data_IF_441941630278
#
_entry.id   IF_441941630278
#
_cell.length_a   1.000
_cell.length_b   1.000
_cell.length_c   1.000
_cell.angle_alpha   90.00
_cell.angle_beta   90.00
_cell.angle_gamma   90.00
#
_symmetry.space_group_name_H-M   'P 1'
#
loop_
_entity.id
_entity.type
_entity.pdbx_description
1 polymer ?
#
# COMPACT_ATOMS: atom_id res chain seq x y z
N UNK A 1 -23.32 -3.66 1.45
CA UNK A 1 -22.17 -3.06 1.93
C UNK A 1 -21.39 -1.53 0.77
N UNK A 2 -21.97 0.00 0.87
CA UNK A 2 -21.47 0.58 0.28
C UNK A 2 -19.73 1.02 0.77
N UNK A 3 -19.51 0.96 -0.21
CA UNK A 3 -18.01 1.36 -0.43
C UNK A 3 -17.39 2.39 -1.06
N UNK A 4 -16.61 3.42 -0.33
CA UNK A 4 -16.11 4.66 -1.06
C UNK A 4 -14.41 4.68 -0.39
N UNK A 5 -13.49 4.64 -1.80
CA UNK A 5 -11.99 5.01 -1.48
C UNK A 5 -11.76 6.61 -1.50
N UNK A 6 -10.68 6.68 -0.56
CA UNK A 6 -10.33 8.24 -0.70
C UNK A 6 -9.11 7.94 -0.78
N UNK A 7 -8.31 8.68 -1.79
CA UNK A 7 -6.99 8.50 -2.08
C UNK A 7 -6.41 9.74 -2.05
N UNK A 8 -5.26 10.46 -1.74
CA UNK A 8 -4.21 11.67 -1.92
C UNK A 8 -3.16 11.55 -2.48
N UNK A 9 -3.13 11.88 -3.76
CA UNK A 9 -2.17 11.91 -4.41
C UNK A 9 -1.28 13.11 -4.09
N UNK A 10 -0.11 12.90 -3.75
CA UNK A 10 0.66 13.93 -3.61
C UNK A 10 2.13 13.89 -4.55
N UNK A 11 2.48 15.17 -5.68
CA UNK A 11 3.61 15.26 -5.76
C UNK A 11 4.87 16.07 -4.78
N UNK A 12 6.25 15.31 -5.05
CA UNK A 12 6.83 16.31 -4.40
C UNK A 12 7.41 17.54 -5.79
N UNK A 13 7.58 18.36 -4.77
CA UNK A 13 8.36 19.69 -5.42
C UNK A 13 9.75 19.67 -6.42
N UNK A 14 10.50 18.74 -6.25
CA UNK A 14 11.32 18.09 -7.06
C UNK A 14 10.95 18.06 -8.41
N UNK A 15 9.66 17.58 -8.74
CA UNK A 15 9.22 17.21 -9.66
C UNK A 15 8.56 18.48 -10.31
N UNK A 16 8.51 19.68 -9.59
CA UNK A 16 8.19 20.63 -10.27
C UNK A 16 8.36 20.74 -11.73
N UNK A 17 8.15 21.38 -12.76
CA UNK A 17 7.88 22.09 -13.59
C UNK A 17 6.98 23.09 -14.21
N UNK A 18 6.95 23.91 -14.73
CA UNK A 18 5.94 25.22 -15.22
C UNK A 18 4.97 24.27 -16.59
N UNK A 19 5.69 23.29 -17.16
CA UNK A 19 4.68 22.77 -18.38
C UNK A 19 4.21 21.81 -17.67
N UNK A 20 4.64 21.36 -16.46
CA UNK A 20 3.53 20.06 -15.33
C UNK A 20 2.49 20.85 -14.72
N UNK A 21 2.97 21.63 -13.87
CA UNK A 21 1.79 22.74 -13.44
C UNK A 21 0.89 23.34 -14.31
N UNK A 22 0.98 23.68 -15.32
CA UNK A 22 0.01 24.23 -16.18
C UNK A 22 -0.99 22.83 -16.77
N UNK A 23 -0.53 21.62 -17.12
CA UNK A 23 -1.69 20.91 -17.12
C UNK A 23 -2.05 19.77 -16.42
N UNK A 24 -1.68 20.09 -15.26
CA UNK A 24 -2.15 18.92 -13.51
C UNK A 24 -3.10 19.58 -13.16
N UNK A 25 -4.29 18.89 -12.36
CA UNK A 25 -4.99 19.71 -11.14
C UNK A 25 -4.23 20.04 -9.87
N UNK A 26 -4.33 20.99 -9.40
CA UNK A 26 -3.56 21.19 -8.29
C UNK A 26 -4.88 21.42 -7.08
N UNK A 27 -4.30 21.12 -5.77
CA UNK A 27 -5.07 21.44 -4.86
C UNK A 27 -7.34 20.60 -4.97
N UNK A 28 -7.14 20.42 -6.15
CA UNK A 28 -8.36 19.91 -6.45
C UNK A 28 -9.07 18.01 -6.24
N UNK A 29 -10.11 18.19 -5.36
CA UNK A 29 -10.72 16.91 -5.40
C UNK A 29 -11.70 16.05 -6.47
N UNK A 30 -11.26 14.96 -7.05
CA UNK A 30 -12.17 14.31 -8.18
C UNK A 30 -13.06 13.48 -7.74
N UNK A 31 -13.73 13.03 -7.82
CA UNK A 31 -14.34 11.97 -7.76
C UNK A 31 -15.44 10.94 -9.18
N UNK A 32 -14.56 9.71 -8.96
CA UNK A 32 -14.45 8.74 -9.95
C UNK A 32 -15.91 7.63 -9.78
N UNK A 33 -16.52 7.74 -10.05
CA UNK A 33 -17.36 6.37 -10.12
C UNK A 33 -17.68 5.00 -10.84
N UNK A 34 -17.00 4.49 -10.84
CA UNK A 34 -17.15 2.81 -11.46
C UNK A 34 -17.88 2.03 -11.57
N UNK A 35 -19.26 2.21 -10.20
CA UNK A 35 -20.74 1.74 -10.67
C UNK A 35 -20.19 0.35 -9.40
N UNK A 36 -19.29 -0.10 -9.12
CA UNK A 36 -18.52 -0.67 -8.04
C UNK A 36 -18.51 0.16 -6.60
N UNK A 37 -18.19 1.40 -6.55
CA UNK A 37 -17.44 2.46 -5.41
C UNK A 37 -17.18 3.80 -5.98
N UNK A 38 -17.49 4.56 -5.04
CA UNK A 38 -16.92 6.28 -5.23
C UNK A 38 -15.16 6.47 -5.10
N UNK A 39 -14.31 6.89 -6.31
CA UNK A 39 -13.19 7.07 -5.47
C UNK A 39 -13.02 8.47 -5.54
N UNK A 40 -12.73 9.14 -4.33
CA UNK A 40 -12.46 10.43 -4.27
C UNK A 40 -11.09 10.83 -3.87
N UNK A 41 -10.58 11.69 -5.13
CA UNK A 41 -9.41 11.74 -5.24
C UNK A 41 -8.43 13.51 -5.35
N UNK A 42 -8.05 13.12 -3.81
CA UNK A 42 -7.15 15.16 -3.77
C UNK A 42 -5.57 14.93 -4.33
N UNK A 43 -5.66 15.67 -5.40
CA UNK A 43 -4.58 16.37 -6.18
C UNK A 43 -3.71 16.96 -5.27
N UNK A 44 -2.88 17.39 -4.73
CA UNK A 44 -1.70 18.02 -3.67
C UNK A 44 -0.58 18.01 -4.10
N UNK A 45 0.62 18.85 -3.56
CA UNK A 45 1.64 18.94 -3.68
C UNK A 45 2.31 19.37 -2.34
N UNK A 46 3.42 18.19 -2.18
CA UNK A 46 4.00 18.13 -0.47
C UNK A 46 5.51 18.81 -1.18
N UNK A 47 5.85 19.48 -0.55
CA UNK A 47 7.58 19.87 -0.73
C UNK A 47 8.35 18.80 0.33
N UNK A 48 7.72 18.46 1.32
CA UNK A 48 8.35 17.86 2.54
C UNK A 48 7.86 15.99 2.36
N UNK A 49 7.93 15.49 0.95
CA UNK A 49 7.00 14.64 1.25
C UNK A 49 7.56 13.21 1.68
N UNK A 50 8.72 13.12 1.61
CA UNK A 50 9.86 11.97 1.96
C UNK A 50 9.95 12.23 4.02
N UNK A 51 9.28 13.47 4.49
CA UNK A 51 9.75 14.03 5.79
C UNK A 51 8.52 13.76 6.72
N UNK A 52 9.16 13.63 8.03
CA UNK A 52 7.28 13.63 8.96
C UNK A 52 6.90 14.42 8.76
N UNK A 53 7.65 15.96 8.53
CA UNK A 53 6.15 16.87 8.47
C UNK A 53 5.24 16.52 7.13
N UNK A 54 6.03 16.06 6.19
CA UNK A 54 5.22 15.77 4.67
C UNK A 54 4.40 14.74 4.80
N UNK A 55 4.54 13.73 5.82
CA UNK A 55 3.56 12.82 6.30
C UNK A 55 2.10 13.29 6.93
N UNK A 56 2.61 14.23 8.04
CA UNK A 56 1.70 15.22 8.58
C UNK A 56 0.90 15.84 7.76
N UNK A 57 1.33 16.67 6.72
CA UNK A 57 0.47 17.41 5.80
C UNK A 57 -0.18 15.97 5.21
N UNK A 58 0.37 15.28 4.42
CA UNK A 58 -0.47 14.43 4.00
C UNK A 58 -1.64 13.60 5.03
N UNK A 59 -1.68 13.71 5.65
CA UNK A 59 -2.63 12.78 6.67
C UNK A 59 -3.89 13.79 7.13
N UNK A 60 -3.47 15.47 7.12
CA UNK A 60 -3.93 16.47 7.41
C UNK A 60 -4.92 16.49 5.65
N UNK A 61 -3.99 16.55 4.53
CA UNK A 61 -5.00 16.92 3.80
C UNK A 61 -6.25 15.57 3.24
N UNK A 62 -5.72 14.87 3.39
CA UNK A 62 -6.13 13.10 3.58
C UNK A 62 -8.01 13.20 4.63
N UNK A 63 -7.41 14.08 5.77
CA UNK A 63 -8.67 14.38 6.65
C UNK A 63 -9.59 15.31 5.88
N UNK A 64 -8.89 16.21 5.29
CA UNK A 64 -9.68 17.24 4.33
C UNK A 64 -10.58 16.28 3.33
N UNK A 65 -10.36 15.49 2.61
CA UNK A 65 -10.54 14.62 1.47
C UNK A 65 -11.40 14.00 2.26
N UNK A 66 -11.16 13.04 3.36
CA UNK A 66 -12.41 12.70 4.26
C UNK A 66 -13.84 13.47 4.91
N UNK A 67 -13.37 14.65 5.19
CA UNK A 67 -14.42 15.71 5.44
C UNK A 67 -14.96 15.77 4.12
N UNK A 68 -14.57 15.77 3.42
CA UNK A 68 -15.65 16.16 1.87
C UNK A 68 -16.68 15.28 1.76
N UNK A 69 -15.62 14.15 1.35
CA UNK A 69 -17.08 12.57 1.41
C UNK A 69 -17.88 12.51 2.56
N UNK A 70 -17.50 12.78 3.57
CA UNK A 70 -18.73 13.06 5.04
C UNK A 70 -19.70 13.53 4.61
N UNK A 71 -19.42 14.82 3.81
CA UNK A 71 -20.78 15.93 3.41
C UNK A 71 -21.44 15.80 2.07
N UNK A 72 -20.74 14.84 1.46
CA UNK A 72 -20.98 14.82 0.21
C UNK A 72 -22.25 13.12 0.29
N UNK A 73 -21.45 12.28 1.10
CA UNK A 73 -21.96 10.97 1.01
C UNK A 73 -22.39 10.33 2.16
N UNK A 74 -22.16 10.78 3.22
CA UNK A 74 -22.89 10.42 4.70
C UNK A 74 -21.45 10.21 5.76
N UNK A 75 -21.91 10.11 6.60
CA UNK A 75 -21.05 9.47 7.80
C UNK A 75 -20.56 7.84 7.51
N UNK A 76 -19.70 7.37 7.00
CA UNK A 76 -19.31 5.92 7.09
C UNK A 76 -19.13 5.26 8.63
N UNK A 77 -19.48 4.28 8.83
CA UNK A 77 -19.91 3.71 9.48
C UNK A 77 -18.19 2.92 10.23
N UNK A 78 -17.57 2.76 9.02
CA UNK A 78 -15.98 2.48 9.69
C UNK A 78 -15.07 2.93 8.15
N UNK A 79 -13.88 3.51 9.08
CA UNK A 79 -12.91 3.56 8.34
C UNK A 79 -11.69 2.46 7.96
N UNK A 80 -11.29 1.51 6.80
CA UNK A 80 -10.56 0.67 6.88
C UNK A 80 -9.23 1.80 5.75
N UNK A 81 -7.99 2.07 6.86
CA UNK A 81 -7.05 2.35 6.53
C UNK A 81 -5.69 1.36 6.41
N UNK A 82 -5.19 1.32 5.06
CA UNK A 82 -3.92 0.42 4.51
C UNK A 82 -2.48 1.27 5.10
N UNK A 83 -1.54 1.14 5.90
CA UNK A 83 -0.73 1.08 6.55
C UNK A 83 -1.00 2.39 7.57
N UNK A 84 -0.21 1.88 8.59
CA UNK A 84 -0.30 2.76 9.76
C UNK A 84 0.22 3.81 10.09
N UNK A 85 1.10 4.03 9.23
CA UNK A 85 2.18 5.35 9.27
C UNK A 85 1.04 6.28 8.76
N UNK A 86 0.92 6.93 7.89
CA UNK A 86 0.12 7.92 7.44
C UNK A 86 -1.36 7.75 7.15
N UNK A 87 -2.24 6.54 7.04
CA UNK A 87 -3.11 6.36 6.52
C UNK A 87 -3.50 6.05 7.81
N UNK A 88 -2.81 5.27 8.67
CA UNK A 88 -3.70 4.73 10.01
C UNK A 88 -3.63 5.89 10.57
N UNK A 89 -2.53 7.06 10.55
CA UNK A 89 -2.91 8.34 11.52
C UNK A 89 -4.08 9.28 11.19
N UNK A 90 -4.10 9.53 9.40
CA UNK A 90 -5.35 10.18 9.27
C UNK A 90 -6.27 9.64 9.68
N UNK A 91 -6.77 8.20 9.63
CA UNK A 91 -7.94 7.51 10.07
C UNK A 91 -8.32 7.81 11.90
N UNK A 92 -7.06 7.83 12.73
CA UNK A 92 -6.81 8.25 13.84
C UNK A 92 -7.85 9.58 14.07
N UNK A 93 -6.99 10.80 13.22
CA UNK A 93 -7.44 12.53 13.45
C UNK A 93 -9.22 11.82 12.70
N UNK A 94 -9.41 11.65 11.65
CA UNK A 94 -10.61 11.30 11.53
C UNK A 94 -11.32 10.66 12.69
N UNK A 95 -10.86 9.99 13.44
CA UNK A 95 -11.61 9.13 14.29
C UNK A 95 -12.03 10.39 15.74
N UNK A 96 -10.55 11.56 16.23
CA UNK A 96 -10.62 12.19 16.80
C UNK A 96 -11.89 13.30 16.63
N UNK A 97 -11.98 13.67 15.35
CA UNK A 97 -12.98 15.03 14.89
C UNK A 97 -14.12 14.26 14.85
N UNK A 98 -14.65 13.29 14.13
CA UNK A 98 -15.59 12.56 13.16
C UNK A 98 -16.54 12.15 14.55
N UNK A 99 -15.42 11.07 15.14
CA UNK A 99 -16.36 9.73 16.07
C UNK A 99 -16.15 8.54 14.73
N UNK A 100 -15.79 8.45 14.05
CA UNK A 100 -15.94 7.50 13.01
C UNK A 100 -15.19 6.08 13.41
N UNK A 101 -15.65 5.08 13.58
CA UNK A 101 -14.35 3.82 14.02
C UNK A 101 -13.14 3.62 13.12
N UNK A 102 -11.95 3.09 13.10
CA UNK A 102 -11.34 2.62 12.09
C UNK A 102 -10.77 1.69 12.40
N UNK A 103 -10.31 0.64 11.41
CA UNK A 103 -9.12 -0.43 11.13
C UNK A 103 -8.29 -0.16 10.36
N UNK A 104 -7.11 -0.63 10.67
CA UNK A 104 -5.91 -0.91 9.96
C UNK A 104 -5.29 -1.83 9.39
N UNK A 105 -4.95 -2.21 8.33
CA UNK A 105 -4.25 -3.34 7.17
C UNK A 105 -2.96 -2.98 7.67
N UNK A 106 -1.92 -3.36 7.78
CA UNK A 106 -0.64 -3.51 8.16
C UNK A 106 -0.01 -4.32 7.00
N UNK A 107 0.76 -3.79 5.60
CA UNK A 107 1.76 -4.46 4.75
C UNK A 107 2.86 -3.73 5.12
N UNK A 108 3.37 -3.25 5.55
CA UNK A 108 4.83 -2.37 5.60
C UNK A 108 6.39 -3.60 5.62
N UNK A 109 6.65 -3.73 4.74
CA UNK A 109 8.10 -4.41 5.06
C UNK A 109 9.09 -3.49 5.92
N UNK A 110 8.81 -2.33 6.28
CA UNK A 110 9.95 -1.38 6.86
C UNK A 110 9.84 -2.15 8.34
N UNK A 111 8.88 -2.61 8.80
CA UNK A 111 7.99 -3.03 10.12
C UNK A 111 9.17 -4.00 10.65
N UNK A 112 9.10 -4.98 9.16
CA UNK A 112 9.66 -6.35 9.39
C UNK A 112 10.73 -6.51 9.34
N UNK A 113 11.40 -5.51 9.11
CA UNK A 113 13.25 -5.77 8.72
C UNK A 113 13.57 -4.51 10.11
N UNK A 114 12.89 -4.49 11.10
CA UNK A 114 13.20 -3.18 11.85
C UNK A 114 13.90 -1.21 11.86
N UNK A 115 13.44 -1.44 10.54
CA UNK A 115 13.87 -0.26 9.84
C UNK A 115 13.08 0.91 9.69
N UNK A 116 12.01 0.94 10.78
CA UNK A 116 11.29 2.16 11.14
C UNK A 116 12.06 3.12 12.00
N UNK A 117 12.07 4.54 11.54
CA UNK A 117 12.57 5.54 11.98
C UNK A 117 11.80 6.01 13.82
N UNK A 118 12.69 5.89 14.65
CA UNK A 118 11.82 6.60 15.71
C UNK A 118 10.72 7.73 15.60
N UNK A 119 10.77 8.44 14.83
CA UNK A 119 9.42 9.35 15.03
C UNK A 119 8.45 8.59 13.74
N UNK A 120 8.68 7.50 13.13
CA UNK A 120 8.02 6.93 12.29
C UNK A 120 7.03 5.96 13.80
N UNK A 121 8.11 5.37 14.74
CA UNK A 121 7.79 4.34 15.77
C UNK A 121 6.25 5.25 16.50
N UNK A 122 6.99 6.87 16.65
CA UNK A 122 5.60 7.50 17.43
C UNK A 122 4.40 7.42 16.76
N UNK A 123 4.55 7.40 15.41
CA UNK A 123 3.09 7.64 14.76
C UNK A 123 2.19 6.52 14.57
N UNK A 124 3.34 5.35 14.32
CA UNK A 124 2.99 4.07 14.28
C UNK A 124 1.74 3.68 15.85
N UNK A 125 2.56 4.09 16.85
CA UNK A 125 2.22 3.90 18.32
C UNK A 125 0.24 4.66 19.01
N UNK A 126 0.44 5.97 17.76
CA UNK A 126 -0.63 6.78 18.25
C UNK A 126 -1.49 6.18 16.91
N UNK A 127 -1.32 5.41 15.77
CA UNK A 127 -2.49 4.95 14.56
C UNK A 127 -2.75 3.55 15.41
N UNK A 128 -2.00 2.92 16.31
CA UNK A 128 -2.69 1.88 16.39
C UNK A 128 -3.23 2.16 17.79
N UNK A 129 -3.23 2.98 18.37
CA UNK A 129 -3.54 2.76 20.23
C UNK A 129 -5.23 3.15 20.23
N UNK A 130 -5.62 3.55 19.67
CA UNK A 130 -6.77 3.70 19.15
C UNK A 130 -8.02 3.16 17.50
N UNK A 131 -6.80 2.22 17.00
CA UNK A 131 -8.11 1.52 16.36
C UNK A 131 -8.30 0.46 16.76
N UNK A 132 -9.69 0.23 16.10
CA UNK A 132 -10.47 -0.84 16.83
C UNK A 132 -10.19 -2.29 16.35
N UNK A 133 -9.20 -2.44 15.57
CA UNK A 133 -8.30 -3.64 15.11
C UNK A 133 -7.55 -3.34 14.23
N UNK A 134 -6.42 -4.15 14.07
CA UNK A 134 -4.73 -4.18 13.51
C UNK A 134 -4.90 -5.67 12.70
N UNK A 135 -4.83 -5.27 11.27
CA UNK A 135 -4.84 -6.67 10.12
C UNK A 135 -3.61 -6.73 9.53
N UNK A 136 -2.97 -7.81 9.99
CA UNK A 136 -1.35 -7.42 9.34
C UNK A 136 -1.42 -9.30 8.35
N UNK A 137 -0.75 -8.80 7.41
CA UNK A 137 -1.09 -10.08 6.01
C UNK A 137 -0.08 -11.23 6.28
N UNK A 138 0.96 -11.72 7.73
CA UNK A 138 1.34 -12.90 8.00
C UNK A 138 2.08 -12.17 9.23
N UNK A 139 2.19 -13.63 9.58
CA UNK A 139 2.66 -14.09 11.39
C UNK A 139 3.93 -13.14 11.97
N UNK A 140 4.93 -13.22 10.41
CA UNK A 140 5.94 -12.46 10.61
C UNK A 140 5.87 -11.12 11.04
N UNK A 141 4.92 -10.72 10.62
CA UNK A 141 4.43 -9.21 10.84
C UNK A 141 3.96 -9.01 11.61
N UNK A 142 2.66 -9.82 12.31
CA UNK A 142 2.41 -9.94 13.40
C UNK A 142 3.29 -9.37 14.52
N UNK A 143 4.05 -10.56 14.99
CA UNK A 143 5.41 -10.65 15.51
C UNK A 143 6.11 -9.04 15.87
N UNK A 144 6.55 -8.37 14.62
CA UNK A 144 7.39 -7.61 14.88
C UNK A 144 6.32 -6.13 15.17
N UNK A 145 4.46 -5.94 14.99
CA UNK A 145 3.85 -4.82 15.30
C UNK A 145 3.31 -5.21 16.80
N UNK A 146 4.17 -6.19 17.23
CA UNK A 146 3.51 -6.51 18.68
C UNK A 146 4.59 -4.98 19.75
N UNK A 147 5.68 -4.72 19.51
CA UNK A 147 6.51 -3.52 19.52
C UNK A 147 6.14 -2.20 19.24
N UNK A 148 5.09 -2.40 19.11
CA UNK A 148 3.97 -0.89 18.47
C UNK A 148 2.69 -0.82 19.18
N UNK A 149 2.33 -2.06 19.55
CA UNK A 149 0.38 -2.05 20.28
C UNK A 149 0.56 -2.75 21.12
N UNK A 150 -0.08 -1.66 21.90
CA UNK A 150 -0.26 -2.25 23.41
C UNK A 150 -1.03 -3.30 24.17
N UNK A 151 -2.00 -3.80 23.50
CA UNK A 151 -2.53 -4.59 23.20
C UNK A 151 -2.64 -5.40 22.06
N UNK A 152 -2.10 -6.62 22.49
CA UNK A 152 -1.11 -7.75 20.77
C UNK A 152 -3.44 -8.19 20.57
N UNK A 153 -3.78 -8.05 21.58
CA UNK A 153 -5.77 -8.98 20.78
C UNK A 153 -5.97 -8.31 20.26
N UNK A 154 -5.54 -6.94 19.43
CA UNK A 154 -6.05 -6.20 18.76
C UNK A 154 -5.25 -6.43 16.98
N UNK A 155 -4.71 -7.53 17.06
CA UNK A 155 -3.78 -7.36 16.19
C UNK A 155 -4.01 -9.55 15.65
N UNK A 156 -4.40 -9.27 14.63
CA UNK A 156 -4.99 -10.16 13.68
C UNK A 156 -4.48 -10.69 12.56
N UNK A 157 -4.14 -11.90 12.08
CA UNK A 157 -3.30 -12.54 10.50
C UNK A 157 -4.79 -12.75 9.89
N UNK A 158 -4.93 -11.97 8.56
CA UNK A 158 -5.84 -12.08 7.37
C UNK A 158 -4.63 -12.06 6.37
N UNK A 159 -3.98 -13.18 5.64
CA UNK A 159 -3.53 -13.05 4.63
C UNK A 159 -3.91 -12.68 3.11
N UNK A 160 -2.79 -11.93 2.78
CA UNK A 160 -3.85 -11.05 1.02
C UNK A 160 -4.18 -12.50 0.64
N UNK A 161 -5.47 -12.58 -0.18
CA UNK A 161 -6.16 -13.23 -0.85
C UNK A 161 -5.98 -12.91 -2.64
N UNK A 162 -6.30 -14.12 -3.29
CA UNK A 162 -6.46 -14.28 -4.45
C UNK A 162 -7.83 -14.56 -5.04
N UNK A 163 -8.57 -14.23 -6.20
CA UNK A 163 -9.08 -14.77 -7.27
C UNK A 163 -9.16 -15.67 -7.12
N UNK A 164 -9.56 -17.01 -7.01
CA UNK A 164 -9.00 -18.31 -7.27
C UNK A 164 -9.88 -18.72 -8.74
N UNK A 165 -11.17 -18.11 -9.50
CA UNK A 165 -11.54 -18.23 -10.36
C UNK A 165 -11.15 -17.03 -11.85
N UNK A 166 -10.22 -16.05 -11.77
CA UNK A 166 -9.38 -15.78 -12.42
C UNK A 166 -8.02 -16.52 -12.06
N UNK A 167 -7.56 -16.91 -10.79
CA UNK A 167 -5.98 -17.58 -11.13
C UNK A 167 -6.87 -19.06 -11.25
N UNK A 168 -7.32 -19.81 -11.92
CA UNK A 168 -7.97 -21.06 -11.45
C UNK A 168 -6.46 -21.80 -12.02
N UNK A 169 -6.87 -23.38 -11.57
CA UNK A 169 -5.73 -24.57 -12.31
C UNK A 169 -6.14 -24.56 -13.46
N UNK A 170 -5.79 -25.18 -14.39
CA UNK A 170 -6.03 -25.17 -16.10
C UNK A 170 -5.28 -26.78 -15.92
N UNK A 171 -6.04 -27.56 -16.41
CA UNK A 171 -5.56 -29.41 -16.10
C UNK A 171 -5.30 -29.84 -17.28
N UNK A 172 -5.38 -28.55 -18.71
CA UNK A 172 -4.63 -29.08 -20.16
C UNK A 172 -3.36 -28.63 -19.90
N UNK A 173 -3.05 -28.46 -18.62
CA UNK A 173 -0.92 -28.14 -18.82
C UNK A 173 -0.39 -29.49 -18.58
N UNK A 174 -1.07 -30.51 -19.00
CA UNK A 174 0.05 -31.93 -18.79
C UNK A 174 0.76 -32.49 -19.91
N UNK A 175 0.97 -31.91 -20.95
CA UNK A 175 1.77 -31.68 -22.30
C UNK A 175 3.10 -31.39 -21.40
N UNK A 176 3.93 -32.58 -21.59
CA UNK A 176 5.80 -32.34 -21.06
C UNK A 176 6.08 -31.27 -22.44
N UNK A 177 6.08 -30.28 -21.86
CA UNK A 177 6.84 -28.82 -23.02
C UNK A 177 8.34 -29.92 -22.81
N UNK A 178 8.78 -29.69 -24.44
CA UNK A 178 9.93 -30.23 -24.43
C UNK A 178 11.39 -28.83 -24.31
N UNK A 179 10.47 -27.62 -23.63
CA UNK A 179 10.89 -26.33 -23.28
C UNK A 179 10.14 -26.00 -22.04
N UNK A 180 11.10 -25.82 -20.95
CA UNK A 180 10.95 -25.28 -19.70
C UNK A 180 11.23 -23.92 -19.35
N UNK A 181 10.20 -22.98 -18.84
CA UNK A 181 10.41 -21.57 -18.79
C UNK A 181 9.88 -21.18 -17.38
N UNK A 182 10.82 -20.93 -16.96
CA UNK A 182 11.06 -19.60 -15.42
C UNK A 182 10.13 -18.52 -16.12
N UNK A 183 9.17 -17.83 -15.04
CA UNK A 183 8.86 -16.83 -15.20
C UNK A 183 9.08 -15.82 -13.89
N UNK A 184 9.57 -14.73 -13.72
CA UNK A 184 9.56 -13.83 -12.43
C UNK A 184 9.12 -12.20 -12.65
N UNK A 185 7.94 -11.98 -11.92
CA UNK A 185 7.25 -10.56 -12.27
C UNK A 185 8.11 -9.64 -10.62
N UNK A 186 7.63 -8.51 -11.39
CA UNK A 186 8.14 -7.43 -9.92
C UNK A 186 8.74 -6.45 -10.43
N UNK A 187 8.74 -5.48 -9.72
CA UNK A 187 9.88 -4.05 -9.99
C UNK A 187 11.14 -4.26 -10.19
N UNK A 188 11.79 -3.83 -10.94
CA UNK A 188 13.37 -4.30 -11.33
C UNK A 188 14.17 -3.16 -10.02
N UNK A 189 14.56 -3.63 -9.02
CA UNK A 189 15.04 -2.85 -8.15
C UNK A 189 16.02 -4.01 -7.48
N UNK A 190 16.83 -3.38 -6.63
CA UNK A 190 18.14 -4.17 -5.94
C UNK A 190 17.67 -4.77 -4.63
N UNK A 191 16.25 -4.46 -4.30
CA UNK A 191 15.87 -5.21 -3.20
C UNK A 191 15.12 -6.72 -3.45
N UNK A 192 14.69 -6.57 -4.98
CA UNK A 192 13.81 -7.71 -5.38
C UNK A 192 14.67 -9.07 -5.92
N UNK A 193 16.04 -8.83 -6.18
CA UNK A 193 17.22 -9.71 -6.64
C UNK A 193 17.19 -10.30 -7.58
N UNK A 194 16.41 -9.58 -8.46
CA UNK A 194 17.29 -9.94 -9.72
C UNK A 194 18.18 -10.40 -10.26
N UNK A 195 19.09 -9.59 -10.23
CA UNK A 195 20.41 -9.90 -10.29
C UNK A 195 21.30 -11.14 -10.37
N UNK A 196 20.98 -12.05 -8.55
CA UNK A 196 21.20 -12.92 -7.98
C UNK A 196 20.22 -13.74 -9.06
N UNK A 197 19.38 -13.63 -9.13
CA UNK A 197 18.61 -14.42 -10.02
C UNK A 197 18.94 -15.16 -11.53
N UNK A 198 19.24 -13.98 -12.14
CA UNK A 198 19.87 -14.23 -13.58
C UNK A 198 21.13 -14.81 -13.02
N UNK A 199 22.44 -14.22 -12.00
CA UNK A 199 23.55 -14.71 -12.19
C UNK A 199 23.41 -16.59 -11.41
N UNK A 200 22.23 -16.85 -10.80
CA UNK A 200 21.71 -18.21 -10.29
C UNK A 200 21.28 -18.95 -11.64
N UNK A 201 20.66 -18.34 -12.30
CA UNK A 201 19.80 -18.98 -13.58
C UNK A 201 20.90 -19.41 -14.29
N UNK A 202 22.08 -18.53 -15.01
CA UNK A 202 23.12 -18.68 -15.91
C UNK A 202 23.71 -19.63 -15.21
N UNK A 203 24.16 -19.98 -13.66
CA UNK A 203 25.17 -20.80 -13.30
C UNK A 203 24.50 -22.54 -13.33
N UNK A 204 23.46 -22.36 -13.05
CA UNK A 204 22.81 -23.24 -13.15
C UNK A 204 22.09 -24.18 -14.33
N UNK A 205 21.73 -23.37 -15.35
CA UNK A 205 20.80 -23.49 -16.88
C UNK A 205 21.78 -23.38 -17.93
N UNK A 206 23.41 -22.66 -18.12
CA UNK A 206 23.97 -22.00 -19.27
C UNK A 206 23.81 -23.39 -20.36
N UNK A 207 23.73 -24.57 -19.88
CA UNK A 207 24.36 -25.56 -21.08
C UNK A 207 22.81 -26.23 -21.16
N UNK A 208 21.89 -25.80 -20.73
CA UNK A 208 20.33 -26.35 -21.25
C UNK A 208 19.78 -25.11 -21.83
N UNK A 209 19.96 -25.88 -23.12
CA UNK A 209 19.16 -24.56 -24.24
C UNK A 209 18.02 -24.78 -24.34
N UNK A 210 17.16 -25.67 -23.24
CA UNK A 210 15.55 -26.49 -23.42
C UNK A 210 14.90 -25.53 -22.14
N UNK A 211 15.79 -24.61 -21.40
CA UNK A 211 15.49 -23.63 -20.32
C UNK A 211 15.73 -22.35 -20.44
N UNK A 212 14.53 -21.52 -20.05
CA UNK A 212 14.60 -19.95 -20.57
C UNK A 212 14.01 -19.81 -19.21
N UNK A 213 14.43 -18.30 -18.86
CA UNK A 213 13.67 -17.22 -17.94
C UNK A 213 13.30 -16.08 -18.58
N UNK A 214 11.63 -15.50 -18.46
CA UNK A 214 11.50 -14.42 -18.62
C UNK A 214 10.94 -14.00 -17.22
N UNK A 215 11.73 -12.89 -17.46
CA UNK A 215 11.55 -11.90 -16.59
C UNK A 215 10.57 -10.32 -16.85
N UNK A 216 9.48 -10.16 -16.14
CA UNK A 216 8.53 -9.15 -16.37
C UNK A 216 8.57 -7.97 -15.37
N UNK A 217 8.68 -7.21 -16.05
CA UNK A 217 8.51 -5.57 -15.10
C UNK A 217 9.20 -4.63 -15.24
N UNK A 218 9.11 -3.51 -14.84
CA UNK A 218 10.31 -2.20 -14.94
C UNK A 218 10.75 -1.95 -13.90
N UNK A 219 11.55 -0.72 -13.81
CA UNK A 219 12.70 0.16 -13.08
C UNK A 219 13.24 0.56 -13.05
N UNK A 220 14.48 1.40 -11.90
CA UNK A 220 15.36 2.55 -12.11
C UNK A 220 16.65 2.20 -12.68
#
# INVERSE_FOLDING_TARGET
>A
CKVGLAFTEQRPLKNFTWKRFRKESHFQISAEDNGSFVTMRLHAWNPKLSTRAGGIIWSLLTVLLVRKDIRTYGRPDLIHAHFGTWAGYAARLVYKWYKVPYVITEHASSINGNQTTPSQAVILKKAYSEARKIICVGTKLKRSLCAYVSDPDKVTVIPNFVDTNTFAFSPHRTEKKKHFTFISIGNLNKRKGFWDLLTAFHWAFKDMPHVSLIIAGDGE
#
